data_IF_737075816110
#
_entry.id   IF_737075816110
#
_cell.length_a   1.000
_cell.length_b   1.000
_cell.length_c   1.000
_cell.angle_alpha   90.00
_cell.angle_beta   90.00
_cell.angle_gamma   90.00
#
_symmetry.space_group_name_H-M   'P 1'
#
loop_
_entity.id
_entity.type
_entity.pdbx_description
1 polymer ?
#
# COMPACT_ATOMS: atom_id res chain seq x y z
N UNK A 1 -6.27 4.76 -6.41
CA UNK A 1 -5.42 6.08 -5.17
C UNK A 1 -4.87 7.50 -5.71
N UNK A 2 -5.63 8.12 -5.60
CA UNK A 2 -5.26 9.74 -5.27
C UNK A 2 -4.36 10.82 -4.82
N UNK A 3 -3.32 10.45 -4.66
CA UNK A 3 -2.01 11.55 -4.64
C UNK A 3 -0.86 11.00 -5.22
N UNK A 4 -0.15 11.16 -5.97
CA UNK A 4 1.40 10.56 -6.63
C UNK A 4 2.38 10.20 -5.50
N UNK A 5 2.28 11.70 -4.81
CA UNK A 5 3.47 11.43 -3.53
C UNK A 5 2.92 10.69 -2.32
N UNK A 6 1.79 10.42 -1.90
CA UNK A 6 1.18 9.54 -0.83
C UNK A 6 1.72 8.21 -1.20
N UNK A 7 1.81 8.17 -2.15
CA UNK A 7 1.77 6.14 -2.79
C UNK A 7 3.57 6.50 -2.48
N UNK A 8 3.98 5.35 -2.05
CA UNK A 8 5.41 5.04 -1.49
C UNK A 8 5.93 4.54 -3.20
N UNK A 9 7.27 3.77 -2.86
CA UNK A 9 7.84 3.86 -4.28
C UNK A 9 7.61 2.45 -4.97
N UNK A 10 7.72 1.78 -3.60
CA UNK A 10 7.66 -0.21 -3.95
C UNK A 10 6.10 -0.57 -4.54
N UNK A 11 5.03 0.74 -3.51
CA UNK A 11 3.94 -0.02 -4.56
C UNK A 11 3.26 0.79 -6.07
N UNK A 12 4.17 1.64 -5.87
CA UNK A 12 4.28 2.35 -7.52
C UNK A 12 4.55 1.31 -8.22
N UNK A 13 5.74 1.15 -8.08
CA UNK A 13 6.62 0.33 -9.26
C UNK A 13 5.69 -0.87 -9.23
N UNK A 14 5.13 -1.59 -8.40
CA UNK A 14 4.04 -2.45 -9.09
C UNK A 14 3.28 -2.32 -9.63
N UNK A 15 2.49 -0.80 -9.43
CA UNK A 15 1.17 -0.42 -10.19
C UNK A 15 1.91 -0.15 -11.65
N UNK A 16 2.48 0.36 -12.06
CA UNK A 16 3.78 0.84 -13.04
C UNK A 16 3.81 -0.69 -14.24
N UNK A 17 4.28 -1.81 -13.37
CA UNK A 17 4.11 -2.77 -14.14
C UNK A 17 3.21 -3.58 -14.40
N UNK A 18 2.47 -3.17 -13.82
CA UNK A 18 0.70 -4.08 -13.88
C UNK A 18 -0.05 -2.75 -15.14
N UNK A 19 0.48 -1.98 -14.79
CA UNK A 19 -0.11 -0.75 -16.43
C UNK A 19 0.73 -1.28 -17.40
N UNK A 20 1.97 -1.28 -17.50
CA UNK A 20 2.90 -2.52 -18.65
C UNK A 20 2.06 -3.22 -19.03
N UNK A 21 2.11 -4.30 -18.48
CA UNK A 21 1.42 -5.68 -19.00
C UNK A 21 0.09 -5.22 -19.45
N UNK A 22 -0.88 -4.52 -18.69
CA UNK A 22 -2.27 -4.33 -19.05
C UNK A 22 -2.37 -3.65 -20.69
N UNK A 23 -1.36 -2.50 -20.72
CA UNK A 23 -1.40 -1.96 -21.88
C UNK A 23 -1.05 -2.55 -23.10
N UNK A 24 -0.44 -4.12 -22.85
CA UNK A 24 0.08 -4.77 -23.69
C UNK A 24 -1.32 -5.46 -25.07
N UNK A 25 -2.63 -5.46 -23.95
CA UNK A 25 -3.91 -5.69 -24.31
C UNK A 25 -4.49 -4.79 -25.59
N UNK A 26 -4.44 -5.14 -26.82
CA UNK A 26 -5.68 -4.47 -27.78
C UNK A 26 -7.63 -5.22 -27.66
N UNK A 27 -7.08 -6.47 -27.50
CA UNK A 27 -8.74 -6.74 -27.40
C UNK A 27 -9.48 -7.11 -25.96
N UNK A 28 -10.86 -7.48 -25.48
CA UNK A 28 -10.92 -7.77 -24.64
C UNK A 28 -10.31 -9.24 -23.98
N UNK A 29 -10.29 -10.25 -24.80
CA UNK A 29 -9.66 -11.75 -25.43
C UNK A 29 -8.51 -11.40 -25.11
N UNK A 30 -7.47 -10.99 -25.19
CA UNK A 30 -6.48 -10.38 -24.88
C UNK A 30 -5.51 -9.86 -23.59
N UNK A 31 -6.87 -9.13 -23.00
CA UNK A 31 -6.67 -8.57 -21.42
C UNK A 31 -6.87 -9.81 -20.77
N UNK A 32 -7.71 -10.43 -20.90
CA UNK A 32 -8.42 -11.93 -20.17
C UNK A 32 -6.88 -12.42 -20.06
N UNK A 33 -6.63 -12.81 -21.45
CA UNK A 33 -5.25 -13.64 -21.54
C UNK A 33 -3.65 -12.90 -20.78
N UNK A 34 -3.88 -11.96 -20.50
CA UNK A 34 -3.06 -11.36 -19.77
C UNK A 34 -3.39 -11.68 -18.46
N UNK A 35 -4.10 -11.62 -17.73
CA UNK A 35 -4.85 -11.82 -16.15
C UNK A 35 -3.38 -12.64 -15.31
N UNK A 36 -3.21 -13.92 -15.84
CA UNK A 36 -2.36 -14.72 -14.79
C UNK A 36 -1.07 -13.74 -14.78
N UNK A 37 -0.49 -13.22 -15.94
CA UNK A 37 0.55 -12.47 -15.59
C UNK A 37 0.61 -11.16 -14.52
N UNK A 38 -0.53 -10.66 -15.14
CA UNK A 38 -0.65 -9.89 -14.49
C UNK A 38 -0.55 -9.94 -12.25
N UNK A 39 -1.30 -10.96 -12.25
CA UNK A 39 -1.64 -11.59 -10.90
C UNK A 39 -0.13 -12.07 -10.54
N UNK A 40 0.91 -12.71 -11.23
CA UNK A 40 1.96 -13.47 -11.14
C UNK A 40 2.89 -11.62 -10.37
N UNK A 41 2.46 -10.61 -11.20
CA UNK A 41 3.30 -8.96 -10.67
C UNK A 41 2.82 -9.01 -9.43
N UNK A 42 1.69 -8.75 -9.14
CA UNK A 42 1.36 -8.77 -7.70
C UNK A 42 1.11 -9.50 -6.83
N UNK A 43 1.22 -11.20 -6.81
CA UNK A 43 1.69 -11.76 -6.04
C UNK A 43 3.83 -11.98 -5.72
N UNK A 44 4.38 -11.23 -6.32
CA UNK A 44 5.98 -11.69 -6.42
C UNK A 44 5.91 -9.95 -5.46
N UNK A 45 5.23 -8.96 -5.78
CA UNK A 45 5.54 -7.82 -4.45
C UNK A 45 5.16 -8.05 -3.71
N UNK A 46 3.93 -8.74 -3.03
CA UNK A 46 3.23 -9.00 -1.99
C UNK A 46 4.23 -10.01 -1.31
N UNK A 47 4.49 -11.24 -1.71
CA UNK A 47 5.52 -12.40 -1.03
C UNK A 47 6.83 -11.38 -0.90
N UNK A 48 7.39 -10.49 -1.54
CA UNK A 48 8.49 -10.08 -1.99
C UNK A 48 8.78 -8.85 -0.67
N UNK A 49 7.33 -8.34 0.05
CA UNK A 49 7.24 -7.28 1.01
C UNK A 49 8.62 -7.28 2.17
N UNK A 50 8.20 -8.46 2.52
CA UNK A 50 9.11 -8.70 3.85
C UNK A 50 10.68 -7.74 3.64
N UNK A 51 11.56 -8.40 2.03
CA UNK A 51 12.65 -7.94 1.93
C UNK A 51 12.96 -6.26 1.62
N UNK A 52 11.57 -6.06 1.15
CA UNK A 52 11.39 -4.54 0.66
C UNK A 52 12.73 -3.54 1.31
N UNK A 53 12.89 -2.77 0.39
CA UNK A 53 13.86 -1.60 0.93
C UNK A 53 13.22 -0.82 1.99
N UNK A 54 13.16 -0.15 2.97
CA UNK A 54 12.74 0.68 4.11
C UNK A 54 12.20 1.61 3.48
N UNK A 55 13.15 2.71 2.72
CA UNK A 55 12.94 3.86 2.25
C UNK A 55 12.01 4.09 0.67
N UNK A 56 11.91 2.72 0.23
CA UNK A 56 11.01 2.63 -0.94
C UNK A 56 9.33 2.59 -0.12
N UNK A 57 9.42 2.38 1.08
CA UNK A 57 8.12 2.04 1.70
C UNK A 57 8.12 3.45 2.31
N UNK A 58 8.77 4.49 2.22
CA UNK A 58 8.81 5.50 2.80
C UNK A 58 7.50 6.76 1.57
N UNK A 59 6.13 7.28 2.69
CA UNK A 59 5.24 8.55 2.55
C UNK A 59 5.47 9.18 2.43
N UNK A 60 5.42 10.33 1.20
CA UNK A 60 6.07 11.89 1.03
C UNK A 60 4.57 12.63 1.47
N UNK A 61 4.35 13.26 2.30
CA UNK A 61 3.42 14.12 2.45
C UNK A 61 3.59 15.81 2.49
N UNK A 62 2.69 16.27 2.55
CA UNK A 62 2.74 18.25 2.69
C UNK A 62 2.12 18.57 4.24
N UNK A 63 2.69 18.77 5.05
CA UNK A 63 2.55 19.36 6.26
C UNK A 63 1.33 20.43 6.58
N UNK A 64 -0.27 19.99 6.95
CA UNK A 64 -1.19 21.27 6.30
C UNK A 64 -1.06 21.52 8.05
N UNK A 65 -0.95 21.27 9.29
CA UNK A 65 -0.89 21.63 10.69
C UNK A 65 -0.33 20.66 10.96
N UNK A 66 0.54 21.40 12.26
CA UNK A 66 1.55 21.18 13.63
C UNK A 66 0.80 20.21 14.96
N UNK A 67 -0.24 20.63 14.68
CA UNK A 67 -1.33 20.45 15.92
C UNK A 67 -2.23 19.54 15.66
N UNK A 68 -2.83 18.52 16.07
CA UNK A 68 -3.44 17.64 15.68
C UNK A 68 -4.04 17.24 17.07
N UNK A 69 -5.91 17.13 17.37
CA UNK A 69 -6.33 16.95 18.31
C UNK A 69 -6.54 15.46 17.89
N UNK A 70 -6.55 14.83 16.70
CA UNK A 70 -6.91 13.07 16.99
C UNK A 70 -5.33 12.91 16.85
N UNK A 71 -5.66 11.29 17.33
CA UNK A 71 -4.52 10.37 17.19
C UNK A 71 -4.57 10.03 15.84
N UNK A 72 -3.79 9.94 14.63
CA UNK A 72 -3.12 9.37 13.70
C UNK A 72 -1.84 9.37 12.77
N UNK A 73 -1.83 8.32 12.14
CA UNK A 73 -0.09 8.11 11.80
C UNK A 73 0.08 9.40 11.31
N UNK A 74 -0.33 10.52 10.90
CA UNK A 74 0.06 11.80 10.51
C UNK A 74 0.74 12.91 11.36
N UNK A 75 -0.37 12.16 12.53
CA UNK A 75 -0.27 13.45 13.95
C UNK A 75 1.14 12.69 14.42
N UNK A 76 1.46 11.16 14.35
CA UNK A 76 2.72 10.56 14.95
C UNK A 76 3.64 10.80 14.05
N UNK A 77 3.90 10.83 12.70
CA UNK A 77 4.54 11.29 12.03
C UNK A 77 5.24 12.42 12.13
N UNK A 78 4.69 13.78 12.11
CA UNK A 78 4.91 14.96 12.77
C UNK A 78 5.69 15.04 13.77
N UNK A 79 5.14 14.39 15.24
CA UNK A 79 5.54 14.25 16.50
C UNK A 79 7.04 13.98 16.14
N UNK A 80 7.31 12.68 15.52
CA UNK A 80 8.57 12.19 15.66
C UNK A 80 9.75 12.45 14.49
N UNK A 81 8.89 13.46 13.75
CA UNK A 81 9.87 14.44 13.24
C UNK A 81 10.46 15.36 14.70
N UNK A 82 9.45 15.98 14.92
CA UNK A 82 9.43 17.23 16.12
C UNK A 82 10.53 16.95 17.41
N UNK A 83 10.47 15.04 18.03
CA UNK A 83 11.25 14.84 18.82
C UNK A 83 12.94 14.47 17.98
N UNK A 84 12.59 14.23 17.13
CA UNK A 84 14.37 14.41 16.65
C UNK A 84 14.72 16.11 16.20
N UNK A 85 14.35 16.75 16.55
CA UNK A 85 14.66 18.55 16.83
C UNK A 85 14.55 18.80 15.12
N UNK A 86 13.51 17.78 14.04
CA UNK A 86 13.32 18.62 13.09
C UNK A 86 12.97 19.52 13.41
N UNK A 87 12.94 20.93 13.00
CA UNK A 87 12.20 22.05 12.63
C UNK A 87 11.08 21.93 11.05
N UNK A 88 9.67 22.22 11.86
CA UNK A 88 8.85 22.00 10.93
C UNK A 88 8.20 22.93 10.45
N UNK A 89 6.97 23.64 9.76
CA UNK A 89 6.41 24.48 9.01
C UNK A 89 5.21 24.12 8.11
N UNK A 90 4.24 24.45 8.53
CA UNK A 90 2.96 24.15 7.93
C UNK A 90 3.37 24.51 6.20
N UNK A 91 2.92 23.64 5.15
CA UNK A 91 3.72 23.75 3.98
C UNK A 91 4.60 23.11 3.17
N UNK A 92 5.55 22.56 4.86
CA UNK A 92 6.50 21.75 4.11
C UNK A 92 6.26 19.88 3.97
N UNK A 93 7.21 19.60 3.14
CA UNK A 93 6.96 18.24 3.11
C UNK A 93 7.39 17.25 4.02
N UNK A 94 7.00 15.55 4.29
CA UNK A 94 8.02 15.44 5.07
C UNK A 94 7.91 13.89 4.51
N UNK A 95 8.96 12.74 4.55
CA UNK A 95 8.90 11.27 4.76
C UNK A 95 8.46 10.38 6.05
N UNK A 96 7.97 9.83 5.53
CA UNK A 96 7.91 9.07 6.64
C UNK A 96 7.41 7.52 6.66
N UNK A 97 8.17 6.29 7.35
CA UNK A 97 7.97 4.78 7.20
C UNK A 97 6.93 4.68 8.51
N UNK A 98 6.13 3.96 7.97
CA UNK A 98 4.76 3.54 9.15
C UNK A 98 5.15 2.04 9.87
N UNK A 99 5.49 1.85 11.25
CA UNK A 99 6.16 1.25 12.15
C UNK A 99 5.26 0.42 12.60
N UNK A 100 4.27 1.10 13.13
CA UNK A 100 2.92 0.37 13.78
C UNK A 100 1.81 0.78 13.73
N UNK A 101 1.10 0.74 12.09
CA UNK A 101 -0.04 1.26 12.14
C UNK A 101 -1.40 1.07 13.44
N UNK A 102 -1.63 -0.23 14.45
CA UNK A 102 -2.75 -0.57 15.42
C UNK A 102 -2.13 0.66 16.56
N UNK A 103 -0.83 0.60 16.65
CA UNK A 103 -0.08 2.09 17.96
C UNK A 103 -0.23 3.38 17.22
N UNK A 104 -0.76 3.85 16.03
CA UNK A 104 -0.16 4.93 15.07
C UNK A 104 1.08 5.47 15.59
N UNK A 105 2.10 4.53 14.85
CA UNK A 105 3.92 4.82 14.76
C UNK A 105 4.25 5.01 13.95
N UNK A 106 5.14 5.98 13.69
CA UNK A 106 5.69 6.18 12.14
C UNK A 106 7.23 6.80 12.45
N UNK A 107 7.59 6.43 12.21
CA UNK A 107 9.26 6.84 11.92
C UNK A 107 9.80 8.04 10.98
N UNK A 108 10.16 9.06 10.90
CA UNK A 108 11.12 9.82 10.13
C UNK A 108 12.02 8.79 8.80
N UNK A 109 11.68 8.79 7.57
CA UNK A 109 12.47 8.35 6.05
C UNK A 109 13.67 7.76 6.70
N UNK A 110 14.38 9.04 7.15
CA UNK A 110 15.85 8.73 7.74
C UNK A 110 16.10 7.95 8.49
N UNK A 111 14.92 7.51 9.51
CA UNK A 111 15.78 7.11 10.88
C UNK A 111 14.74 5.49 10.66
N UNK A 112 14.17 5.45 10.00
CA UNK A 112 13.05 4.04 9.86
C UNK A 112 14.24 3.26 9.73
N UNK A 113 14.12 2.21 10.47
CA UNK A 113 14.82 0.49 10.00
C UNK A 113 13.89 -0.58 10.06
N UNK A 114 12.38 -0.29 10.37
CA UNK A 114 11.57 -1.10 9.84
C UNK A 114 10.00 -0.92 9.66
N UNK A 115 8.88 -1.74 9.36
CA UNK A 115 7.70 -1.48 9.09
C UNK A 115 6.79 -1.69 9.20
N UNK A 116 5.67 -1.95 8.96
CA UNK A 116 4.30 -2.49 9.58
C UNK A 116 3.84 -3.16 8.20
N UNK A 117 4.77 -4.53 7.77
CA UNK A 117 4.54 -5.55 6.81
C UNK A 117 2.81 -5.70 6.32
N UNK A 118 1.59 -5.57 7.32
CA UNK A 118 0.20 -5.35 7.05
C UNK A 118 -0.06 -4.57 6.94
N UNK A 119 0.27 -3.21 7.03
CA UNK A 119 0.00 -1.57 6.69
C UNK A 119 0.08 -1.87 5.30
N UNK A 120 1.64 -2.13 4.96
CA UNK A 120 1.99 -1.95 3.65
C UNK A 120 1.18 -3.15 2.68
N UNK A 121 1.05 -4.31 2.87
CA UNK A 121 0.57 -5.67 2.25
C UNK A 121 -1.00 -5.03 2.56
N UNK A 122 -2.17 -4.39 2.80
CA UNK A 122 -2.91 -3.82 2.15
C UNK A 122 -3.19 -2.78 1.12
N UNK A 123 -2.24 -1.86 1.11
CA UNK A 123 -1.21 -0.86 0.19
C UNK A 123 -1.75 -2.00 -1.04
N UNK A 124 -0.70 -3.16 -0.95
CA UNK A 124 -0.37 -3.51 -2.71
C UNK A 124 -1.89 -4.13 -2.95
N UNK A 125 -2.70 -4.70 -1.78
CA UNK A 125 -4.03 -5.70 -2.25
C UNK A 125 -4.54 -4.09 -2.83
N UNK A 126 -4.92 -3.33 -2.55
CA UNK A 126 -6.11 -2.31 -2.91
C UNK A 126 -5.29 -1.55 -4.12
N UNK A 127 -3.95 -1.69 -4.66
CA UNK A 127 -3.07 -1.62 -6.23
C UNK A 127 -3.49 -2.31 -7.25
N UNK A 128 -3.50 -4.01 -6.21
CA UNK A 128 -4.27 -4.85 -6.93
C UNK A 128 -5.08 -4.71 -7.42
N UNK A 129 -6.16 -4.79 -6.89
CA UNK A 129 -8.01 -4.31 -6.84
C UNK A 129 -8.39 -3.42 -7.99
N UNK A 130 -7.44 -2.28 -7.87
CA UNK A 130 -7.57 -0.92 -8.89
C UNK A 130 -6.99 -1.71 -10.01
N UNK A 131 -6.35 -2.78 -10.31
CA UNK A 131 -5.64 -3.32 -11.66
C UNK A 131 -7.14 -4.05 -12.27
N UNK A 132 -7.54 -5.26 -10.87
CA UNK A 132 -8.01 -6.42 -11.14
C UNK A 132 -9.40 -5.79 -11.84
N UNK A 133 -9.90 -4.57 -11.62
CA UNK A 133 -10.67 -4.30 -12.10
C UNK A 133 -11.75 -4.19 -13.51
N UNK A 134 -10.21 -4.12 -14.24
CA UNK A 134 -10.16 -4.34 -15.94
C UNK A 134 -10.33 -5.90 -16.21
N UNK A 135 -10.46 -6.95 -15.65
CA UNK A 135 -10.79 -8.78 -15.28
C UNK A 135 -12.04 -9.21 -15.47
N UNK A 136 -13.08 -7.83 -14.94
CA UNK A 136 -14.41 -8.19 -14.70
C UNK A 136 -14.27 -8.34 -12.90
N UNK A 137 -13.19 -8.65 -12.31
CA UNK A 137 -13.50 -9.18 -10.40
C UNK A 137 -14.03 -7.89 -9.73
N UNK A 138 -14.71 -6.64 -10.20
CA UNK A 138 -14.60 -5.96 -9.79
C UNK A 138 -15.61 -5.84 -8.66
N UNK A 139 -16.43 -6.72 -9.00
CA UNK A 139 -17.73 -7.05 -7.92
C UNK A 139 -18.09 -7.57 -6.21
N UNK A 140 -16.85 -7.52 -5.49
CA UNK A 140 -17.45 -8.49 -4.07
C UNK A 140 -16.63 -7.41 -2.96
N UNK A 141 -16.17 -6.50 -3.00
CA UNK A 141 -15.89 -5.63 -2.24
C UNK A 141 -16.55 -4.74 -1.36
N UNK A 142 -18.09 -4.72 -1.70
CA UNK A 142 -18.88 -3.70 -1.29
C UNK A 142 -19.75 -5.13 -0.13
N UNK A 143 -19.93 -6.40 -0.24
CA UNK A 143 -20.70 -6.98 0.45
C UNK A 143 -20.50 -7.64 1.78
N UNK A 144 -18.79 -8.18 1.34
CA UNK A 144 -18.16 -8.76 2.34
C UNK A 144 -17.50 -7.78 3.59
N UNK A 145 -17.47 -6.37 3.57
CA UNK A 145 -17.12 -5.09 4.45
C UNK A 145 -18.17 -5.12 5.28
N UNK A 146 -19.42 -5.79 5.63
CA UNK A 146 -20.73 -5.68 6.15
C UNK A 146 -20.75 -7.06 6.81
N UNK A 147 -20.26 -8.35 7.07
CA UNK A 147 -20.07 -9.51 8.05
C UNK A 147 -19.03 -9.07 8.98
N UNK A 148 -19.40 -8.91 10.57
CA UNK A 148 -18.40 -9.25 11.11
C UNK A 148 -17.95 -9.92 12.05
N UNK A 149 -18.44 -11.14 10.95
CA UNK A 149 -17.76 -12.95 10.98
C UNK A 149 -16.52 -13.40 10.62
N UNK A 150 -16.30 -12.38 9.64
CA UNK A 150 -15.32 -12.72 8.15
C UNK A 150 -13.87 -12.39 8.89
N UNK A 151 -13.60 -11.98 10.53
CA UNK A 151 -12.32 -12.37 10.90
C UNK A 151 -11.47 -12.89 11.17
N UNK A 152 -11.93 -14.60 10.80
CA UNK A 152 -10.97 -15.68 10.90
C UNK A 152 -11.14 -16.53 9.89
N UNK A 153 -10.65 -16.40 8.90
CA UNK A 153 -9.47 -17.65 8.00
C UNK A 153 -8.42 -16.65 6.89
N UNK A 154 -7.70 -18.01 7.95
CA UNK A 154 -6.68 -18.40 7.41
C UNK A 154 -6.49 -19.08 6.12
N UNK A 155 -6.52 -19.02 5.23
CA UNK A 155 -6.25 -20.15 3.99
C UNK A 155 -6.14 -19.49 2.63
N UNK A 156 -4.44 -19.68 3.03
CA UNK A 156 -3.52 -20.19 1.96
C UNK A 156 -3.62 -21.55 1.80
N UNK A 157 -4.16 -22.35 1.68
CA UNK A 157 -4.14 -23.73 1.40
C UNK A 157 -4.77 -24.61 0.13
N UNK A 158 -4.63 -25.15 -0.51
CA UNK A 158 -5.25 -26.18 -1.25
C UNK A 158 -6.53 -25.84 -1.87
N UNK A 159 -6.85 -25.56 -3.21
CA UNK A 159 -7.17 -26.78 -3.96
C UNK A 159 -6.63 -26.74 -5.68
N UNK A 160 -5.46 -27.46 -5.51
CA UNK A 160 -5.07 -27.80 -6.83
C UNK A 160 -4.42 -29.51 -6.73
N UNK A 161 -5.13 -30.02 -7.21
CA UNK A 161 -5.26 -31.09 -7.31
C UNK A 161 -5.99 -32.29 -7.66
N UNK A 162 -6.24 -33.30 -8.69
CA UNK A 162 -6.80 -34.21 -9.13
C UNK A 162 -8.44 -33.39 -9.26
#
# INVERSE_FOLDING_TARGET
MDRRRDTPEYVRRMQQELFEVLGQARSREELQGIEPRAREIARSYIDGLEGAEVRELAIHRRVSRLRYSRRCVEASAVQAHLRQGIPLAPGMEIGYVVRDARKWEADPERTARGFDAGYYGKLLEKAWDEAAFVFGEGASWQERSRDPRARDARVWSLESRL
#
